data_IF_972129348447
#
_entry.id   IF_972129348447
#
_cell.length_a   1.000
_cell.length_b   1.000
_cell.length_c   1.000
_cell.angle_alpha   90.00
_cell.angle_beta   90.00
_cell.angle_gamma   90.00
#
_symmetry.space_group_name_H-M   'P 1'
#
loop_
_entity.id
_entity.type
_entity.pdbx_description
1 polymer ?
#
# COMPACT_ATOMS: atom_id res chain seq x y z
N UNK A 1 -9.98 18.07 -7.51
CA UNK A 1 -9.24 17.05 -7.55
C UNK A 1 -9.43 15.94 -6.75
N UNK A 2 -9.75 14.92 -7.09
CA UNK A 2 -10.29 13.34 -6.15
C UNK A 2 -9.21 12.83 -5.56
N UNK A 3 -8.99 12.07 -4.49
CA UNK A 3 -8.21 11.68 -3.99
C UNK A 3 -8.61 10.05 -3.67
N UNK A 4 -7.83 8.97 -3.17
CA UNK A 4 -8.20 7.59 -3.00
C UNK A 4 -7.34 7.20 -1.71
N UNK A 5 -7.54 6.11 -1.37
CA UNK A 5 -6.23 5.79 -0.67
C UNK A 5 -7.04 3.99 -1.07
N UNK A 6 -5.50 3.17 -0.75
CA UNK A 6 -5.27 2.23 -1.14
C UNK A 6 -4.74 1.30 -0.09
N UNK A 7 -5.11 0.40 0.88
CA UNK A 7 -4.74 -0.56 1.23
C UNK A 7 -3.63 -1.21 0.58
N UNK A 8 -1.80 -1.19 0.37
CA UNK A 8 -1.28 -1.84 -0.67
C UNK A 8 -0.41 -2.89 0.13
N UNK A 9 -0.43 -4.20 -0.35
CA UNK A 9 0.41 -5.59 0.08
C UNK A 9 1.46 -5.64 -0.98
N UNK A 10 1.29 -5.19 -2.14
CA UNK A 10 2.08 -5.48 -3.41
C UNK A 10 1.32 -6.89 -3.81
N UNK A 11 0.41 -7.49 -3.23
CA UNK A 11 -0.10 -8.83 -3.88
C UNK A 11 -1.05 -8.37 -4.89
N UNK A 12 -1.15 -9.43 -5.39
CA UNK A 12 -2.21 -9.46 -7.27
C UNK A 12 -3.77 -8.38 -6.75
N UNK A 13 -4.46 -8.64 -5.99
CA UNK A 13 -5.35 -8.33 -5.75
C UNK A 13 -5.32 -6.51 -5.61
N UNK A 14 -4.91 -6.35 -4.23
CA UNK A 14 -3.81 -4.70 -3.55
C UNK A 14 -3.42 -4.11 -5.10
N UNK A 15 -2.97 -4.88 -6.08
CA UNK A 15 -2.16 -4.16 -7.42
C UNK A 15 -3.43 -4.05 -8.54
N UNK A 16 -4.30 -4.88 -8.64
CA UNK A 16 -5.45 -4.63 -9.37
C UNK A 16 -6.21 -3.39 -9.08
N UNK A 17 -6.59 -3.57 -7.45
CA UNK A 17 -7.24 -2.25 -7.11
C UNK A 17 -6.37 -0.73 -6.83
N UNK A 18 -5.04 -0.74 -6.85
CA UNK A 18 -4.06 0.29 -7.25
C UNK A 18 -4.29 1.00 -8.56
N UNK A 19 -3.74 -0.23 -9.99
CA UNK A 19 -4.38 0.20 -11.24
C UNK A 19 -5.20 1.37 -11.33
N UNK A 20 -6.90 0.44 -10.63
CA UNK A 20 -7.66 0.96 -11.50
C UNK A 20 -7.98 2.45 -10.57
N UNK A 21 -7.48 2.61 -9.32
CA UNK A 21 -7.56 3.43 -8.56
C UNK A 21 -7.04 4.80 -9.52
N UNK A 22 -5.73 4.46 -9.88
CA UNK A 22 -4.69 5.22 -10.98
C UNK A 22 -5.53 5.49 -12.20
N UNK A 23 -6.82 5.38 -12.61
CA UNK A 23 -7.57 5.58 -13.66
C UNK A 23 -8.96 6.33 -13.14
N UNK A 24 -8.80 6.67 -12.11
CA UNK A 24 -10.10 6.93 -11.65
C UNK A 24 -9.74 8.36 -10.76
N UNK A 25 -9.01 8.58 -9.87
CA UNK A 25 -8.63 9.63 -9.16
C UNK A 25 -7.15 10.11 -9.41
N UNK A 26 -7.14 11.53 -8.71
CA UNK A 26 -5.71 12.57 -9.72
C UNK A 26 -4.82 11.92 -8.58
N UNK A 27 -4.58 11.50 -7.16
CA UNK A 27 -3.74 11.11 -6.72
C UNK A 27 -4.54 10.01 -5.55
N UNK A 28 -3.28 8.99 -5.66
CA UNK A 28 -4.01 7.75 -4.53
C UNK A 28 -2.22 7.70 -3.77
N UNK A 29 -2.28 7.48 -2.38
CA UNK A 29 -2.29 7.36 -1.35
C UNK A 29 -2.11 5.79 -1.24
N UNK A 30 -1.02 5.31 -1.23
CA UNK A 30 -0.70 3.50 -0.59
C UNK A 30 -0.57 3.63 0.95
N UNK A 31 -1.55 2.54 1.12
CA UNK A 31 -0.49 2.14 2.81
C UNK A 31 -0.95 0.99 3.14
N UNK A 32 0.23 0.55 3.53
CA UNK A 32 1.18 -1.17 3.82
C UNK A 32 1.11 -1.03 5.67
N UNK A 33 0.49 -1.81 5.80
CA UNK A 33 0.65 -2.39 7.11
C UNK A 33 1.48 -3.28 7.45
N UNK A 34 2.62 -3.19 8.21
CA UNK A 34 3.76 -3.40 9.16
C UNK A 34 2.98 -4.57 9.91
N UNK A 35 2.70 -5.74 9.78
CA UNK A 35 1.91 -6.55 11.45
C UNK A 35 3.41 -7.65 12.00
N UNK A 36 4.55 -7.45 11.66
CA UNK A 36 5.45 -8.12 12.25
C UNK A 36 6.20 -9.27 11.62
N UNK A 37 5.00 -9.47 10.07
CA UNK A 37 5.41 -10.86 8.85
C UNK A 37 7.13 -11.02 8.95
N UNK A 38 7.25 -11.94 8.94
CA UNK A 38 9.21 -12.33 8.32
C UNK A 38 9.23 -12.06 7.39
N UNK A 39 8.62 -11.48 6.98
CA UNK A 39 9.70 -10.70 5.35
C UNK A 39 8.96 -9.65 5.08
N UNK A 40 9.95 -8.53 5.97
CA UNK A 40 10.02 -7.44 5.59
C UNK A 40 9.98 -6.97 4.24
N UNK A 41 11.26 -8.10 3.17
CA UNK A 41 11.25 -7.46 1.97
C UNK A 41 10.00 -7.02 0.91
N UNK A 42 8.62 -8.35 1.55
CA UNK A 42 7.63 -7.95 0.67
C UNK A 42 6.83 -6.53 0.57
N UNK A 43 7.29 -5.79 2.04
CA UNK A 43 6.91 -4.02 1.93
C UNK A 43 8.07 -3.86 0.90
N UNK A 44 8.91 -3.87 1.15
CA UNK A 44 9.85 -3.00 0.04
C UNK A 44 9.75 -2.95 -1.29
N UNK A 45 9.12 -4.50 -1.86
CA UNK A 45 9.18 -4.56 -2.92
C UNK A 45 7.21 -4.21 -3.64
N UNK A 46 6.76 -4.18 -2.50
CA UNK A 46 5.28 -2.98 -2.76
C UNK A 46 5.66 -2.09 -2.88
N UNK A 47 6.29 -1.10 -2.00
CA UNK A 47 7.10 0.09 -2.13
C UNK A 47 7.30 0.20 -3.71
N UNK A 48 8.40 -0.45 -4.07
CA UNK A 48 9.00 0.19 -5.21
C UNK A 48 7.45 -0.57 -6.42
N UNK A 49 7.01 -1.12 -6.24
CA UNK A 49 6.07 -1.72 -7.57
C UNK A 49 4.82 -0.09 -7.49
N UNK A 50 4.80 0.21 -6.44
CA UNK A 50 3.50 1.41 -6.35
C UNK A 50 4.74 1.96 -6.73
N UNK A 51 5.66 2.87 -6.65
CA UNK A 51 6.50 3.57 -7.02
C UNK A 51 6.71 3.71 -8.65
N UNK A 52 6.79 2.27 -9.71
CA UNK A 52 6.55 2.18 -10.68
C UNK A 52 6.04 2.18 -11.47
N UNK A 53 4.59 1.99 -10.85
CA UNK A 53 3.44 2.07 -11.76
C UNK A 53 3.40 3.41 -11.81
N UNK A 54 2.86 4.74 -10.94
CA UNK A 54 3.21 5.88 -10.98
C UNK A 54 3.59 7.28 -10.02
N UNK A 55 4.99 7.35 -10.22
CA UNK A 55 5.66 7.88 -9.38
C UNK A 55 5.41 9.16 -9.08
N UNK A 56 4.91 10.17 -9.92
CA UNK A 56 3.96 11.48 -9.51
C UNK A 56 2.85 11.63 -9.04
N UNK A 57 2.12 10.45 -9.25
CA UNK A 57 0.74 10.24 -8.58
C UNK A 57 0.31 9.48 -7.02
N UNK A 58 1.54 9.15 -6.73
CA UNK A 58 1.30 8.02 -5.76
C UNK A 58 2.32 8.16 -4.35
N UNK A 59 1.53 8.71 -3.02
CA UNK A 59 2.01 8.68 -2.32
C UNK A 59 1.95 7.10 -1.50
N UNK A 60 2.88 6.77 -0.85
CA UNK A 60 3.65 5.74 -0.27
C UNK A 60 3.89 5.91 1.38
N UNK A 61 2.88 5.11 2.15
CA UNK A 61 2.97 5.12 3.75
C UNK A 61 3.27 3.57 4.25
N UNK A 62 3.92 3.32 5.15
CA UNK A 62 4.29 2.25 5.48
C UNK A 62 3.94 2.49 7.07
N UNK A 63 2.38 2.16 7.90
CA UNK A 63 2.20 2.06 8.91
C UNK A 63 3.00 0.74 9.67
N UNK A 64 3.95 0.91 10.84
CA UNK A 64 4.11 -0.01 11.56
C UNK A 64 3.42 -0.36 12.49
N UNK A 65 2.54 -1.12 12.35
CA UNK A 65 1.75 -1.62 13.63
C UNK A 65 2.70 -2.00 15.03
N UNK A 66 3.22 -1.18 15.79
CA UNK A 66 3.96 -1.56 17.27
C UNK A 66 2.77 -2.10 17.76
N UNK A 67 2.92 -3.70 17.54
CA UNK A 67 2.17 -4.78 18.62
C UNK A 67 1.17 -3.90 19.68
N UNK A 68 0.09 -4.68 19.68
CA UNK A 68 -0.84 -4.59 20.31
C UNK A 68 -2.48 -5.19 19.97
N UNK A 69 -2.76 -5.58 18.75
CA UNK A 69 -3.69 -6.43 18.52
C UNK A 69 -3.64 -7.60 18.07
N UNK A 70 -2.66 -8.48 18.53
CA UNK A 70 -2.89 -10.10 18.91
C UNK A 70 -3.76 -10.29 20.00
N UNK A 71 -4.16 -9.51 20.78
CA UNK A 71 -5.04 -9.31 22.45
C UNK A 71 -6.26 -9.19 22.03
N UNK A 72 -6.82 -8.82 20.90
CA UNK A 72 -8.01 -8.30 20.46
C UNK A 72 -8.96 -9.34 19.59
N UNK A 73 -8.97 -10.74 19.80
CA UNK A 73 -9.22 -11.85 19.28
C UNK A 73 -10.19 -12.56 20.02
#
# INVERSE_FOLDING_TARGET
MKRAVVVFSGGQDSTTCLVQALQQYDEVHCVTFDYGQRHRAEIDVARELALKLAPSRIKCWTSLCSTNWQSAA
#
